data_IF_113326013180
#
_entry.id   IF_113326013180
#
_cell.length_a   1.000
_cell.length_b   1.000
_cell.length_c   1.000
_cell.angle_alpha   90.00
_cell.angle_beta   90.00
_cell.angle_gamma   90.00
#
_symmetry.space_group_name_H-M   'P 1'
#
loop_
_entity.id
_entity.type
_entity.pdbx_description
1 polymer ?
#
# COMPACT_ATOMS: atom_id res chain seq x y z
N UNK A 1 24.01 -10.66 -52.56
CA UNK A 1 25.38 -11.77 -52.20
C UNK A 1 24.54 -12.74 -50.49
N UNK A 2 23.58 -13.88 -50.75
CA UNK A 2 22.78 -14.42 -49.53
C UNK A 2 23.84 -15.24 -48.99
N UNK A 3 24.38 -14.78 -48.06
CA UNK A 3 25.10 -15.58 -47.12
C UNK A 3 24.78 -17.73 -46.92
N UNK A 4 25.85 -18.27 -47.40
CA UNK A 4 25.94 -19.70 -47.60
C UNK A 4 25.14 -20.38 -46.36
N UNK A 5 24.18 -20.71 -46.42
CA UNK A 5 23.72 -21.37 -45.15
C UNK A 5 24.75 -22.56 -44.85
N UNK A 6 25.29 -22.32 -43.24
CA UNK A 6 26.22 -23.25 -42.87
C UNK A 6 25.75 -24.48 -42.14
N UNK A 7 24.88 -25.58 -43.06
CA UNK A 7 24.20 -26.16 -42.12
C UNK A 7 24.82 -27.78 -41.90
N UNK A 8 26.25 -27.57 -42.25
CA UNK A 8 27.04 -29.17 -41.57
C UNK A 8 28.65 -28.45 -41.19
N UNK A 9 28.62 -27.48 -39.96
CA UNK A 9 29.80 -27.55 -39.73
C UNK A 9 29.44 -28.28 -37.94
N UNK A 10 30.60 -29.16 -37.78
CA UNK A 10 31.14 -30.01 -36.48
C UNK A 10 31.47 -28.78 -35.57
N UNK A 11 30.43 -28.87 -34.65
CA UNK A 11 30.94 -28.00 -33.59
C UNK A 11 31.94 -28.43 -32.22
N UNK A 12 32.16 -27.98 -31.97
CA UNK A 12 33.63 -28.20 -30.58
C UNK A 12 33.65 -26.88 -30.05
N UNK A 13 34.26 -27.13 -28.18
CA UNK A 13 34.05 -25.99 -27.42
C UNK A 13 35.10 -25.03 -27.94
N UNK A 14 36.41 -25.38 -28.39
CA UNK A 14 37.25 -24.61 -28.86
C UNK A 14 36.66 -23.76 -30.39
N UNK A 15 35.71 -23.74 -30.72
CA UNK A 15 35.22 -23.44 -32.06
C UNK A 15 34.08 -22.34 -31.40
N UNK A 16 33.45 -22.83 -31.00
CA UNK A 16 32.35 -22.08 -30.08
C UNK A 16 32.89 -20.57 -28.99
N UNK A 17 34.21 -21.23 -28.76
CA UNK A 17 35.01 -20.22 -28.13
C UNK A 17 35.13 -19.05 -28.82
N UNK A 18 35.84 -19.93 -30.40
CA UNK A 18 36.66 -18.69 -31.86
C UNK A 18 35.40 -18.22 -32.32
N UNK A 19 34.39 -18.23 -32.22
CA UNK A 19 32.98 -17.63 -32.75
C UNK A 19 32.67 -16.64 -31.81
N UNK A 20 32.78 -17.08 -30.98
CA UNK A 20 31.97 -15.76 -29.38
C UNK A 20 33.37 -14.93 -29.73
N UNK A 21 34.47 -14.74 -29.96
CA UNK A 21 35.61 -13.96 -30.03
C UNK A 21 35.54 -13.13 -30.98
N UNK A 22 35.33 -14.05 -32.06
CA UNK A 22 35.02 -13.33 -33.61
C UNK A 22 33.69 -12.69 -33.60
N UNK A 23 32.91 -12.78 -32.86
CA UNK A 23 31.55 -11.91 -32.84
C UNK A 23 31.55 -10.80 -32.13
N UNK A 24 32.25 -11.13 -31.08
CA UNK A 24 32.55 -9.39 -30.31
C UNK A 24 33.09 -8.92 -30.87
N UNK A 25 34.52 -9.62 -31.43
CA UNK A 25 35.37 -8.53 -31.99
C UNK A 25 35.02 -7.52 -32.96
N UNK A 26 33.74 -8.28 -34.28
CA UNK A 26 33.18 -7.69 -34.99
C UNK A 26 31.96 -6.56 -34.64
N UNK A 27 32.31 -6.03 -33.17
CA UNK A 27 31.45 -5.18 -32.07
C UNK A 27 29.90 -5.89 -32.36
N UNK A 28 30.10 -6.62 -32.57
CA UNK A 28 28.08 -7.59 -32.70
C UNK A 28 27.86 -7.91 -31.41
N UNK A 29 26.45 -7.31 -30.16
CA UNK A 29 26.36 -7.75 -29.24
C UNK A 29 26.35 -9.23 -29.23
N UNK A 30 26.40 -9.39 -28.01
CA UNK A 30 26.42 -10.64 -27.57
C UNK A 30 24.93 -11.41 -26.56
N UNK A 31 24.37 -10.82 -26.27
CA UNK A 31 23.17 -10.94 -25.51
C UNK A 31 22.44 -12.11 -25.87
N UNK A 32 22.01 -12.74 -25.50
CA UNK A 32 21.41 -14.55 -25.96
C UNK A 32 19.98 -13.96 -26.89
N UNK A 33 19.10 -12.84 -26.70
CA UNK A 33 18.44 -12.90 -27.89
C UNK A 33 18.91 -12.25 -29.26
N UNK A 34 20.19 -11.62 -29.07
CA UNK A 34 20.77 -11.08 -31.14
C UNK A 34 21.49 -12.32 -31.20
N UNK A 35 22.45 -13.27 -30.80
CA UNK A 35 23.11 -14.17 -30.76
C UNK A 35 21.95 -14.88 -31.21
N UNK A 36 20.48 -15.72 -30.66
CA UNK A 36 19.61 -16.12 -31.24
C UNK A 36 18.84 -15.87 -32.35
N UNK A 37 18.60 -14.74 -32.97
CA UNK A 37 17.99 -14.18 -34.13
C UNK A 37 19.43 -13.89 -35.11
N UNK A 38 20.51 -13.72 -35.13
CA UNK A 38 21.47 -14.19 -35.97
C UNK A 38 22.60 -15.06 -35.94
N UNK A 39 22.44 -15.98 -34.87
CA UNK A 39 23.74 -17.10 -35.31
C UNK A 39 22.90 -18.25 -34.33
N UNK A 40 21.67 -18.53 -34.65
CA UNK A 40 20.86 -19.62 -33.65
C UNK A 40 21.89 -21.15 -33.26
N UNK A 41 22.71 -21.18 -34.60
CA UNK A 41 23.47 -22.11 -34.06
C UNK A 41 24.62 -22.64 -33.01
N UNK A 42 25.21 -21.22 -33.09
CA UNK A 42 26.50 -20.70 -32.19
C UNK A 42 25.92 -20.70 -30.73
N UNK A 43 24.73 -20.57 -30.31
CA UNK A 43 23.67 -20.13 -29.30
C UNK A 43 23.93 -21.86 -28.92
N UNK A 44 22.93 -22.52 -29.27
CA UNK A 44 22.97 -23.76 -29.39
C UNK A 44 24.26 -24.81 -28.82
N UNK A 45 25.35 -24.47 -29.96
CA UNK A 45 26.43 -25.16 -29.60
C UNK A 45 26.71 -24.56 -27.94
N UNK A 46 26.82 -23.23 -27.87
CA UNK A 46 27.28 -22.85 -26.24
C UNK A 46 26.55 -23.41 -25.73
N UNK A 47 25.26 -23.33 -25.15
CA UNK A 47 24.48 -23.84 -24.39
C UNK A 47 24.53 -25.33 -24.58
N UNK A 48 24.93 -26.25 -25.23
CA UNK A 48 25.20 -27.80 -25.17
C UNK A 48 26.61 -27.77 -24.38
N UNK A 49 27.46 -27.54 -24.77
CA UNK A 49 29.25 -27.49 -24.09
C UNK A 49 29.49 -26.58 -22.95
N UNK A 50 28.41 -25.30 -22.66
CA UNK A 50 28.78 -24.77 -21.40
C UNK A 50 27.46 -24.92 -20.70
N UNK A 51 26.34 -25.67 -20.73
CA UNK A 51 25.13 -25.37 -20.17
C UNK A 51 24.46 -24.02 -20.38
N UNK A 52 24.76 -23.14 -20.17
CA UNK A 52 24.39 -21.96 -20.36
C UNK A 52 24.64 -21.10 -21.49
N UNK A 53 24.36 -20.11 -21.85
CA UNK A 53 25.40 -18.89 -23.10
C UNK A 53 25.87 -17.85 -22.37
N UNK A 54 25.38 -17.55 -21.26
CA UNK A 54 26.50 -17.01 -20.00
C UNK A 54 28.13 -17.15 -19.76
N UNK A 55 28.15 -18.47 -19.68
CA UNK A 55 29.00 -19.65 -19.47
C UNK A 55 29.83 -19.87 -20.46
N UNK A 56 29.37 -20.11 -21.92
CA UNK A 56 29.83 -19.83 -22.95
C UNK A 56 31.09 -18.30 -23.00
N UNK A 57 30.38 -17.60 -23.04
CA UNK A 57 31.10 -16.12 -23.27
C UNK A 57 31.81 -16.00 -22.02
N UNK A 58 31.64 -16.33 -20.95
CA UNK A 58 32.70 -16.09 -19.90
C UNK A 58 33.69 -17.26 -20.09
N UNK A 59 33.62 -17.98 -21.21
CA UNK A 59 34.86 -19.04 -21.13
C UNK A 59 35.53 -18.57 -21.50
N UNK A 60 35.54 -17.36 -22.97
CA UNK A 60 36.14 -16.49 -23.29
C UNK A 60 37.14 -15.81 -22.91
N UNK A 61 37.04 -15.75 -21.48
CA UNK A 61 37.29 -14.01 -20.63
C UNK A 61 36.77 -12.77 -20.44
N UNK A 62 35.02 -13.16 -21.58
CA UNK A 62 34.28 -11.93 -21.23
C UNK A 62 33.40 -11.69 -20.19
N UNK A 63 33.58 -11.08 -19.21
CA UNK A 63 32.38 -10.72 -18.22
C UNK A 63 30.60 -10.63 -18.78
N UNK A 64 30.04 -11.96 -18.80
CA UNK A 64 28.44 -11.69 -19.54
C UNK A 64 27.96 -10.52 -19.04
N UNK A 65 28.21 -9.62 -17.89
CA UNK A 65 27.83 -8.85 -17.42
C UNK A 65 27.91 -7.52 -17.95
N UNK A 66 29.60 -7.28 -19.14
CA UNK A 66 29.60 -6.44 -19.64
C UNK A 66 28.89 -6.63 -21.38
N UNK A 67 28.29 -7.41 -21.70
CA UNK A 67 27.60 -7.43 -23.18
C UNK A 67 26.31 -8.06 -22.68
N UNK A 68 25.68 -8.37 -21.96
CA UNK A 68 23.93 -8.42 -21.58
C UNK A 68 23.34 -6.89 -21.74
N UNK A 69 22.41 -7.35 -22.69
CA UNK A 69 21.24 -6.42 -22.71
C UNK A 69 20.81 -5.56 -21.81
N UNK A 70 20.08 -6.13 -20.74
CA UNK A 70 19.56 -5.82 -19.53
C UNK A 70 20.41 -5.98 -18.29
N UNK A 71 20.22 -5.31 -17.41
CA UNK A 71 20.60 -5.73 -15.92
C UNK A 71 20.00 -6.63 -15.07
N UNK A 72 21.44 -7.86 -14.68
CA UNK A 72 20.47 -9.06 -14.09
C UNK A 72 20.19 -8.39 -12.60
N UNK A 73 19.09 -8.57 -11.70
CA UNK A 73 18.73 -8.16 -10.49
C UNK A 73 18.71 -9.65 -9.47
N UNK A 74 20.15 -9.88 -9.12
CA UNK A 74 20.07 -10.97 -8.18
C UNK A 74 19.80 -10.60 -6.87
N UNK A 75 19.34 -11.47 -5.98
CA UNK A 75 19.19 -10.76 -4.70
C UNK A 75 20.20 -10.23 -4.11
N UNK A 76 21.75 -10.54 -3.84
CA UNK A 76 22.33 -10.22 -3.62
C UNK A 76 22.97 -8.38 -4.47
N UNK A 77 22.47 -8.25 -5.58
CA UNK A 77 22.68 -7.01 -5.92
C UNK A 77 21.69 -6.36 -6.01
N UNK A 78 20.41 -6.44 -5.94
CA UNK A 78 19.30 -5.86 -5.18
C UNK A 78 20.14 -5.22 -3.79
N UNK A 79 20.14 -6.27 -2.85
CA UNK A 79 19.83 -5.88 -1.45
C UNK A 79 21.56 -4.72 -1.18
N UNK A 80 22.37 -4.92 -2.04
CA UNK A 80 23.45 -3.95 -2.15
C UNK A 80 23.17 -2.61 -2.72
N UNK A 81 22.43 -2.57 -3.82
CA UNK A 81 21.98 -1.55 -4.44
C UNK A 81 21.03 -0.67 -3.77
N UNK A 82 19.72 -1.47 -2.90
CA UNK A 82 19.23 -0.86 -1.80
C UNK A 82 19.93 -0.18 -0.79
N UNK A 83 20.66 -1.00 0.28
CA UNK A 83 21.99 -0.52 0.91
C UNK A 83 22.75 1.08 0.53
N UNK A 84 23.15 0.73 -0.59
CA UNK A 84 23.81 1.88 -1.49
C UNK A 84 22.84 3.47 -0.97
N UNK A 85 21.65 2.88 -1.83
CA UNK A 85 20.75 4.11 -2.03
C UNK A 85 20.18 4.44 -0.72
N UNK A 86 20.32 3.53 -0.12
CA UNK A 86 19.89 4.40 1.89
C UNK A 86 20.93 5.09 1.92
N UNK A 87 22.37 4.95 1.82
CA UNK A 87 23.26 5.55 2.54
C UNK A 87 23.18 7.20 1.69
N UNK A 88 23.11 7.01 0.42
CA UNK A 88 22.84 8.13 -0.44
C UNK A 88 21.12 8.93 -0.13
N UNK A 89 20.74 8.37 0.89
CA UNK A 89 19.25 9.14 1.73
C UNK A 89 18.49 9.30 0.77
N UNK A 90 18.10 8.13 -0.67
CA UNK A 90 17.03 8.00 -1.79
C UNK A 90 15.93 7.97 -0.72
N UNK A 91 14.86 8.18 -0.86
CA UNK A 91 13.55 7.90 -0.92
C UNK A 91 13.31 6.05 -1.63
N UNK A 92 13.19 5.53 -0.90
CA UNK A 92 13.13 3.71 -0.68
C UNK A 92 12.10 3.38 -0.76
N UNK A 93 10.63 4.05 -0.73
CA UNK A 93 9.34 3.61 -0.46
C UNK A 93 9.01 3.38 -1.84
N UNK A 94 8.07 1.92 -1.76
CA UNK A 94 7.89 1.33 -3.23
C UNK A 94 7.19 2.59 -4.41
N UNK A 95 6.47 3.29 -4.04
CA UNK A 95 5.91 4.41 -5.11
C UNK A 95 7.31 4.90 -5.76
N UNK A 96 8.16 6.23 -4.69
CA UNK A 96 9.12 6.61 -4.92
C UNK A 96 9.98 5.89 -6.14
N UNK A 97 10.70 4.50 -5.63
CA UNK A 97 11.91 3.71 -6.33
C UNK A 97 10.81 3.12 -7.63
N UNK A 98 9.46 2.82 -7.70
CA UNK A 98 8.74 2.65 -9.07
C UNK A 98 9.09 3.24 -9.54
N UNK A 99 8.11 4.52 -9.67
CA UNK A 99 8.35 5.69 -10.95
C UNK A 99 9.56 6.55 -11.00
N UNK A 100 10.93 5.92 -10.41
CA UNK A 100 12.34 6.33 -10.79
C UNK A 100 12.89 5.13 -11.92
N UNK A 101 13.98 5.48 -12.03
CA UNK A 101 14.89 4.54 -13.23
C UNK A 101 15.44 3.63 -12.57
N UNK A 102 14.99 3.03 -11.33
CA UNK A 102 15.14 1.54 -10.88
C UNK A 102 14.21 0.73 -10.30
N UNK A 103 12.84 1.37 -11.64
CA UNK A 103 11.92 0.22 -11.91
C UNK A 103 12.45 -1.19 -12.00
N UNK A 104 12.95 -1.30 -12.24
CA UNK A 104 13.82 -3.27 -13.16
C UNK A 104 13.75 -3.60 -11.82
N UNK A 105 14.59 -2.92 -11.00
CA UNK A 105 15.61 -3.73 -10.03
C UNK A 105 13.75 -3.78 -8.97
N UNK A 106 13.47 -3.16 -8.76
CA UNK A 106 11.80 -3.31 -8.13
C UNK A 106 10.74 -4.30 -8.61
N UNK A 107 10.87 -4.59 -9.68
CA UNK A 107 9.84 -5.45 -10.09
C UNK A 107 10.53 -6.78 -10.24
N UNK A 108 12.60 -6.75 -10.27
CA UNK A 108 12.65 -7.86 -9.93
C UNK A 108 12.77 -8.68 -8.71
N UNK A 109 12.78 -7.38 -7.75
CA UNK A 109 12.93 -7.90 -6.06
C UNK A 109 11.32 -8.26 -5.62
N UNK A 110 10.26 -7.68 -5.97
CA UNK A 110 8.68 -8.27 -6.03
C UNK A 110 8.68 -9.99 -6.35
N UNK A 111 9.02 -10.67 -7.65
CA UNK A 111 9.00 -11.64 -8.01
C UNK A 111 8.79 -12.66 -6.65
N UNK A 112 8.13 -13.74 -7.07
CA UNK A 112 8.32 -14.54 -5.67
C UNK A 112 9.36 -15.70 -5.52
N UNK A 113 10.36 -15.71 -6.76
CA UNK A 113 11.31 -16.65 -6.92
C UNK A 113 12.48 -15.61 -6.23
N UNK A 114 12.34 -14.15 -5.90
CA UNK A 114 13.25 -13.74 -5.19
C UNK A 114 12.71 -12.81 -4.03
N UNK A 115 12.23 -12.22 -3.24
CA UNK A 115 11.47 -11.53 -2.05
C UNK A 115 10.09 -11.15 -2.26
N UNK A 116 9.56 -11.91 -2.50
CA UNK A 116 8.24 -11.46 -3.24
C UNK A 116 7.49 -10.47 -3.04
N UNK A 117 7.99 -9.66 -2.06
CA UNK A 117 7.70 -8.44 -1.83
C UNK A 117 9.01 -7.54 -1.88
N UNK A 118 8.52 -6.00 -1.46
CA UNK A 118 9.30 -4.87 -2.08
C UNK A 118 10.19 -4.48 -0.57
N UNK A 119 8.86 -4.51 0.50
CA UNK A 119 9.04 -4.92 2.12
C UNK A 119 10.09 -5.92 2.54
N UNK A 120 10.04 -7.52 1.88
CA UNK A 120 11.36 -8.26 2.23
C UNK A 120 12.04 -7.69 1.55
N UNK A 121 12.33 -6.95 0.70
CA UNK A 121 13.75 -7.06 0.12
C UNK A 121 14.17 -5.93 0.93
N UNK A 122 13.46 -4.98 1.88
CA UNK A 122 13.97 -3.75 2.40
C UNK A 122 14.78 -4.40 3.75
N UNK A 123 13.88 -5.42 4.23
CA UNK A 123 13.90 -6.36 5.28
C UNK A 123 15.39 -7.07 5.49
N UNK A 124 15.14 -7.72 3.77
CA UNK A 124 16.45 -8.79 3.57
C UNK A 124 18.33 -7.60 3.56
N UNK A 125 17.59 -6.23 3.66
CA UNK A 125 19.10 -5.35 3.22
C UNK A 125 19.15 -4.75 4.87
N UNK A 126 18.65 -5.07 5.96
CA UNK A 126 18.85 -4.82 7.03
C UNK A 126 18.12 -3.31 7.57
N UNK A 127 16.40 -2.56 6.73
CA UNK A 127 16.50 -1.69 6.83
C UNK A 127 15.09 -1.87 7.33
N UNK A 128 14.71 -1.27 8.65
CA UNK A 128 13.31 -1.19 8.81
C UNK A 128 12.55 -0.82 8.35
N UNK A 129 11.68 -1.63 7.12
CA UNK A 129 10.82 -1.13 6.18
C UNK A 129 9.68 -0.44 6.56
N UNK A 130 9.48 -0.63 8.11
CA UNK A 130 8.09 0.31 8.65
C UNK A 130 8.92 1.64 9.03
N UNK A 131 9.59 1.96 8.64
CA UNK A 131 10.25 3.30 8.78
C UNK A 131 10.46 4.12 7.30
N UNK A 132 10.29 2.79 6.22
CA UNK A 132 10.61 3.46 5.13
C UNK A 132 9.13 3.64 4.70
N UNK A 133 8.34 2.87 4.43
CA UNK A 133 7.28 2.86 4.17
C UNK A 133 6.58 4.13 4.88
N UNK A 134 6.80 5.23 4.46
CA UNK A 134 6.03 6.25 5.49
C UNK A 134 4.19 6.59 5.28
N UNK A 135 3.44 5.61 4.96
CA UNK A 135 2.76 5.40 5.57
C UNK A 135 2.31 3.80 6.36
N UNK A 136 2.39 4.23 8.00
CA UNK A 136 1.54 3.53 8.74
C UNK A 136 0.28 2.37 7.97
N UNK A 137 0.61 0.94 7.93
CA UNK A 137 -0.06 0.57 7.36
C UNK A 137 -1.50 0.32 8.34
N UNK A 138 -2.26 1.12 8.30
CA UNK A 138 -3.59 0.80 9.02
C UNK A 138 -4.18 -0.31 8.58
N UNK A 139 -4.00 -1.24 9.41
CA UNK A 139 -4.69 -2.26 9.49
C UNK A 139 -5.89 -2.11 10.46
N UNK A 140 -7.28 -2.85 10.74
CA UNK A 140 -7.90 -2.67 11.66
C UNK A 140 -7.69 -2.48 12.84
N UNK A 141 -6.44 -3.57 13.58
CA UNK A 141 -5.98 -3.30 15.06
C UNK A 141 -5.64 -2.28 15.14
N UNK A 142 -4.75 -2.04 14.54
CA UNK A 142 -3.62 -0.52 14.51
C UNK A 142 -4.70 0.53 14.86
N UNK A 143 -5.68 0.31 14.01
CA UNK A 143 -6.92 1.83 14.04
C UNK A 143 -7.21 1.76 14.90
N UNK A 144 -8.06 0.36 16.08
CA UNK A 144 -8.38 0.09 17.09
C UNK A 144 -7.46 0.51 18.54
N UNK A 145 -6.17 -0.06 18.25
CA UNK A 145 -4.86 0.24 19.54
C UNK A 145 -4.59 1.56 19.28
N UNK A 146 -4.28 2.25 17.71
CA UNK A 146 -4.41 4.06 18.37
C UNK A 146 -5.76 4.56 18.72
N UNK A 147 -6.92 4.48 18.58
CA UNK A 147 -7.79 4.91 19.49
C UNK A 147 -7.61 4.75 21.06
N UNK A 148 -7.34 3.55 21.07
CA UNK A 148 -7.64 2.71 22.97
C UNK A 148 -6.51 3.90 23.40
N UNK A 149 -5.44 4.03 22.74
CA UNK A 149 -4.21 4.68 23.21
C UNK A 149 -4.85 6.48 23.24
N UNK A 150 -5.12 6.87 21.99
CA UNK A 150 -5.42 8.23 22.70
C UNK A 150 -6.30 8.32 23.40
N UNK A 151 -7.48 7.86 23.49
CA UNK A 151 -8.67 7.39 25.02
C UNK A 151 -7.57 7.89 26.00
N UNK A 152 -6.76 6.45 26.30
CA UNK A 152 -5.71 6.79 28.27
C UNK A 152 -5.00 7.62 27.61
N UNK A 153 -4.66 8.27 26.74
CA UNK A 153 -4.06 9.57 27.00
C UNK A 153 -5.07 10.79 27.12
N UNK A 154 -6.17 11.14 27.08
CA UNK A 154 -7.19 12.00 27.72
C UNK A 154 -7.48 12.69 26.40
N UNK A 155 -7.12 12.33 24.87
CA UNK A 155 -7.80 13.20 23.91
C UNK A 155 -9.42 12.87 23.95
N UNK A 156 -9.43 13.77 23.20
CA UNK A 156 -10.84 14.20 22.53
C UNK A 156 -11.44 13.42 21.27
N UNK A 157 -11.58 12.60 21.61
CA UNK A 157 -12.48 11.57 20.31
C UNK A 157 -12.94 11.81 19.39
N UNK A 158 -13.97 13.19 19.68
CA UNK A 158 -14.34 13.67 18.56
C UNK A 158 -14.20 13.32 17.16
N UNK A 159 -14.87 13.40 16.28
CA UNK A 159 -14.84 13.58 14.71
C UNK A 159 -14.29 15.07 14.38
N UNK A 160 -14.58 16.19 15.09
CA UNK A 160 -14.03 17.31 14.46
C UNK A 160 -12.51 17.39 15.37
N UNK A 161 -12.37 16.82 16.04
CA UNK A 161 -10.89 17.16 16.70
C UNK A 161 -10.03 16.27 16.19
N UNK A 162 -10.31 14.80 15.43
CA UNK A 162 -9.60 13.99 15.25
C UNK A 162 -9.38 14.34 13.92
N UNK A 163 -9.71 15.16 13.03
CA UNK A 163 -9.81 15.70 11.78
C UNK A 163 -9.15 16.63 11.53
N UNK A 164 -8.77 17.78 12.92
CA UNK A 164 -7.73 18.83 12.95
C UNK A 164 -6.33 18.02 13.47
N UNK A 165 -6.18 17.37 14.24
CA UNK A 165 -5.26 16.71 15.20
C UNK A 165 -4.80 15.18 14.25
N UNK A 166 -5.76 14.56 13.83
CA UNK A 166 -5.56 12.84 13.72
C UNK A 166 -5.72 12.88 12.26
N UNK A 167 -5.87 13.20 11.32
CA UNK A 167 -6.58 13.51 9.87
C UNK A 167 -5.80 11.86 9.13
N UNK A 168 -5.06 11.46 9.08
CA UNK A 168 -4.91 10.27 8.63
C UNK A 168 -5.22 9.25 8.98
N UNK A 169 -5.25 9.03 10.49
CA UNK A 169 -6.47 7.92 11.16
C UNK A 169 -7.66 8.12 11.41
N UNK A 170 -8.51 9.03 11.33
CA UNK A 170 -9.47 9.49 10.93
C UNK A 170 -10.26 9.40 9.36
N UNK A 171 -9.56 9.38 8.64
CA UNK A 171 -9.34 9.28 6.85
C UNK A 171 -9.57 7.81 7.20
N UNK A 172 -8.59 7.12 7.56
CA UNK A 172 -8.85 6.00 7.25
C UNK A 172 -9.30 4.63 7.80
N UNK A 173 -9.79 5.17 9.47
CA UNK A 173 -11.17 4.60 10.05
C UNK A 173 -12.16 4.49 9.48
N UNK A 174 -12.68 6.06 8.87
CA UNK A 174 -13.88 6.02 7.71
C UNK A 174 -13.47 4.95 6.66
N UNK A 175 -12.70 4.78 5.67
CA UNK A 175 -12.42 3.87 4.84
C UNK A 175 -12.88 2.54 5.39
N UNK A 176 -12.35 1.88 6.43
CA UNK A 176 -12.36 0.70 6.72
C UNK A 176 -13.58 0.58 7.58
N UNK A 177 -14.40 1.13 9.01
CA UNK A 177 -15.55 0.90 9.46
C UNK A 177 -16.66 1.90 8.59
N UNK A 178 -16.41 1.97 7.83
CA UNK A 178 -17.16 3.26 7.10
C UNK A 178 -17.33 5.10 7.72
N UNK A 179 -17.54 4.91 8.93
CA UNK A 179 -17.94 6.08 9.84
C UNK A 179 -16.32 5.97 11.00
N UNK A 180 -16.14 7.36 11.77
CA UNK A 180 -15.57 7.31 12.94
C UNK A 180 -16.03 6.69 14.14
N UNK A 181 -17.33 6.83 14.05
CA UNK A 181 -18.09 6.14 15.32
C UNK A 181 -17.88 4.93 15.62
N UNK A 182 -18.17 3.93 14.36
CA UNK A 182 -18.57 2.66 13.98
C UNK A 182 -16.85 2.09 14.40
N UNK A 183 -15.63 2.61 14.28
CA UNK A 183 -14.59 2.44 14.32
C UNK A 183 -14.15 2.57 16.28
N UNK A 184 -14.46 3.99 16.57
CA UNK A 184 -14.96 3.77 17.72
C UNK A 184 -15.45 3.06 19.16
N UNK A 185 -16.80 2.50 18.40
CA UNK A 185 -17.61 1.85 19.14
C UNK A 185 -16.81 0.30 18.90
N UNK A 186 -15.75 -0.32 17.95
CA UNK A 186 -15.32 -1.31 18.03
C UNK A 186 -14.02 -1.41 18.64
N UNK A 187 -13.23 -0.43 19.04
CA UNK A 187 -12.19 0.04 20.28
C UNK A 187 -12.86 -0.13 21.59
N UNK A 188 -13.81 -0.73 21.52
CA UNK A 188 -14.67 -0.83 23.05
C UNK A 188 -15.23 0.97 23.81
N UNK A 189 -15.37 1.70 23.12
CA UNK A 189 -15.62 3.00 23.51
C UNK A 189 -16.87 3.41 22.98
N UNK A 190 -18.13 3.77 23.72
CA UNK A 190 -19.48 4.13 23.46
C UNK A 190 -19.16 5.83 22.96
N UNK A 191 -18.84 5.77 21.63
CA UNK A 191 -19.18 7.02 20.90
C UNK A 191 -19.94 8.48 20.96
N UNK A 192 -21.31 7.72 21.67
CA UNK A 192 -22.19 8.60 22.07
C UNK A 192 -21.39 9.44 23.33
N UNK A 193 -20.44 8.74 24.20
CA UNK A 193 -20.52 9.71 25.30
C UNK A 193 -18.79 10.71 24.82
N UNK A 194 -18.68 10.19 23.84
CA UNK A 194 -17.22 11.15 23.44
C UNK A 194 -17.46 12.41 22.31
N UNK A 195 -18.61 11.93 21.80
CA UNK A 195 -18.94 13.01 20.76
C UNK A 195 -19.27 14.66 21.33
N UNK A 196 -19.08 15.41 20.29
CA UNK A 196 -19.43 16.29 20.66
C UNK A 196 -21.32 16.93 20.64
N UNK A 197 -21.54 16.62 19.41
CA UNK A 197 -23.41 16.84 18.95
C UNK A 197 -23.20 15.00 18.99
N UNK A 198 -25.00 15.63 19.99
CA UNK A 198 -26.06 14.52 19.96
C UNK A 198 -26.32 14.06 18.52
N UNK A 199 -26.59 12.91 18.55
CA UNK A 199 -27.44 12.61 17.51
C UNK A 199 -29.08 12.09 17.91
N UNK A 200 -30.07 12.58 17.83
CA UNK A 200 -31.39 11.88 17.57
C UNK A 200 -31.67 11.17 16.37
N UNK A 201 -32.10 9.87 17.36
CA UNK A 201 -33.56 8.74 16.84
C UNK A 201 -34.74 9.46 17.35
N UNK A 202 -36.08 9.10 16.62
CA UNK A 202 -37.10 9.36 16.85
C UNK A 202 -37.52 8.35 18.60
N UNK A 203 -36.95 7.47 18.86
CA UNK A 203 -36.93 6.56 20.25
C UNK A 203 -36.44 7.55 21.06
N UNK A 204 -34.71 7.99 20.98
CA UNK A 204 -34.48 9.21 21.60
C UNK A 204 -35.35 10.70 22.04
N UNK A 205 -35.53 10.79 20.55
CA UNK A 205 -36.80 12.03 21.03
C UNK A 205 -38.25 11.69 21.92
N UNK A 206 -38.61 10.45 21.64
CA UNK A 206 -39.51 10.04 22.25
C UNK A 206 -39.43 10.06 23.73
N UNK A 207 -37.89 9.40 24.04
CA UNK A 207 -37.46 8.96 25.56
C UNK A 207 -37.29 10.53 26.25
N UNK A 208 -36.25 11.45 25.57
CA UNK A 208 -36.25 12.90 25.98
C UNK A 208 -37.49 13.72 26.42
N UNK A 209 -38.71 13.13 25.63
CA UNK A 209 -40.27 13.70 26.26
C UNK A 209 -40.28 13.49 27.09
N UNK A 210 -40.72 12.30 27.46
CA UNK A 210 -40.78 11.46 28.84
C UNK A 210 -39.88 12.05 29.84
N UNK A 211 -38.70 12.04 29.62
CA UNK A 211 -37.99 12.37 30.73
C UNK A 211 -37.82 14.15 31.43
N UNK A 212 -38.80 15.00 30.12
CA UNK A 212 -39.05 16.10 30.66
C UNK A 212 -40.31 16.34 31.26
N UNK A 213 -41.11 15.07 31.02
CA UNK A 213 -42.42 15.08 31.63
C UNK A 213 -42.03 13.96 33.14
N UNK A 214 -41.58 13.76 33.16
CA UNK A 214 -40.47 13.25 34.85
C UNK A 214 -40.34 14.30 35.84
N UNK A 215 -39.25 14.99 35.35
CA UNK A 215 -38.33 16.18 35.82
C UNK A 215 -39.82 17.32 36.00
N UNK A 216 -40.88 17.25 35.50
CA UNK A 216 -41.81 18.40 35.63
C UNK A 216 -41.84 19.19 34.55
N UNK A 217 -41.11 19.86 33.87
CA UNK A 217 -41.08 20.42 32.19
C UNK A 217 -42.67 20.77 32.17
N UNK A 218 -42.85 22.01 31.64
CA UNK A 218 -44.02 21.76 31.27
C UNK A 218 -43.76 21.62 29.74
N UNK A 219 -44.25 20.55 29.32
CA UNK A 219 -44.14 20.31 27.51
C UNK A 219 -44.44 21.53 26.62
N UNK A 220 -45.13 22.35 26.95
CA UNK A 220 -45.55 23.71 25.71
C UNK A 220 -44.28 23.90 24.99
N UNK A 221 -44.31 24.31 24.22
CA UNK A 221 -43.27 24.53 23.06
C UNK A 221 -41.99 26.00 23.58
N UNK A 222 -42.72 26.96 24.22
CA UNK A 222 -41.93 27.49 24.66
C UNK A 222 -40.54 27.17 25.83
N UNK A 223 -41.42 26.80 27.14
CA UNK A 223 -40.79 25.86 28.26
C UNK A 223 -39.79 24.94 27.64
N UNK A 224 -40.18 24.15 26.47
CA UNK A 224 -39.23 23.08 26.24
C UNK A 224 -38.20 23.48 24.88
N UNK A 225 -38.60 24.64 24.45
CA UNK A 225 -37.31 25.30 23.74
C UNK A 225 -36.12 25.83 24.56
N UNK A 226 -36.42 26.49 25.99
CA UNK A 226 -35.90 26.99 26.90
C UNK A 226 -35.30 25.82 27.71
N UNK A 227 -35.26 25.10 28.09
CA UNK A 227 -34.81 23.77 28.76
C UNK A 227 -34.45 23.04 27.88
N UNK A 228 -34.58 22.73 26.94
CA UNK A 228 -34.38 21.63 26.28
C UNK A 228 -33.95 21.93 24.71
N UNK A 229 -33.36 22.74 24.29
CA UNK A 229 -33.25 23.89 23.16
C UNK A 229 -33.25 22.38 21.72
N UNK A 230 -31.69 21.73 21.86
CA UNK A 230 -31.54 20.39 21.32
C UNK A 230 -32.72 19.79 20.99
N UNK A 231 -33.71 19.24 21.65
CA UNK A 231 -34.45 17.86 21.67
C UNK A 231 -35.58 18.66 21.00
N UNK A 232 -35.93 19.91 21.49
CA UNK A 232 -37.05 20.30 20.72
C UNK A 232 -36.83 20.81 18.87
N UNK A 233 -35.62 21.29 18.83
CA UNK A 233 -35.12 21.52 17.34
C UNK A 233 -35.04 19.93 16.81
N UNK A 234 -34.80 18.60 17.22
CA UNK A 234 -34.93 17.39 16.73
C UNK A 234 -36.44 17.05 16.48
N UNK A 235 -36.84 16.79 17.30
CA UNK A 235 -38.10 16.80 17.26
C UNK A 235 -39.41 17.61 15.77
N UNK A 236 -38.61 18.99 15.38
CA UNK A 236 -39.30 19.82 14.71
C UNK A 236 -38.72 19.35 13.40
N UNK A 237 -37.23 18.61 13.22
CA UNK A 237 -36.84 18.28 11.63
C UNK A 237 -37.80 17.12 11.05
N UNK A 238 -38.25 17.51 9.53
CA UNK A 238 -39.02 16.49 8.78
C UNK A 238 -38.84 15.37 8.80
N UNK A 239 -37.42 14.92 8.35
CA UNK A 239 -36.98 13.26 9.01
C UNK A 239 -37.20 12.76 9.99
N UNK A 240 -37.82 13.21 11.16
CA UNK A 240 -38.06 12.79 12.54
C UNK A 240 -39.87 12.80 12.86
N UNK A 241 -40.35 13.82 13.49
CA UNK A 241 -41.89 14.16 13.54
C UNK A 241 -42.22 15.79 12.90
N UNK A 242 -41.35 16.24 12.31
CA UNK A 242 -42.07 17.33 11.33
C UNK A 242 -42.52 18.67 12.65
N UNK A 243 -42.49 18.07 13.18
CA UNK A 243 -43.28 19.13 14.61
C UNK A 243 -43.56 18.74 15.68
N UNK A 244 -43.15 19.40 17.08
CA UNK A 244 -43.38 19.61 18.40
C UNK A 244 -44.29 18.30 18.42
N UNK A 245 -46.00 19.51 18.52
CA UNK A 245 -46.87 18.79 18.51
C UNK A 245 -46.91 17.24 17.90
N UNK A 246 -46.22 16.82 16.89
CA UNK A 246 -47.03 15.32 16.38
C UNK A 246 -45.94 14.38 17.22
N UNK A 247 -44.93 14.91 17.62
CA UNK A 247 -43.16 13.94 18.67
C UNK A 247 -44.57 13.81 20.02
N UNK A 248 -44.67 15.07 20.47
CA UNK A 248 -45.60 14.76 21.58
C UNK A 248 -46.52 13.67 21.75
N UNK A 249 -47.66 13.89 20.88
CA UNK A 249 -48.22 12.42 20.39
C UNK A 249 -47.83 11.50 19.90
N UNK A 250 -46.81 11.24 19.86
CA UNK A 250 -46.01 9.72 19.77
C UNK A 250 -45.47 9.52 20.94
N UNK A 251 -44.93 10.39 21.86
CA UNK A 251 -44.86 10.28 22.93
C UNK A 251 -46.00 9.91 24.21
N UNK A 252 -46.90 10.29 23.81
CA UNK A 252 -48.37 9.84 25.01
C UNK A 252 -48.79 8.86 23.87
N UNK A 253 -48.68 8.31 22.84
CA UNK A 253 -49.20 7.24 22.48
C UNK A 253 -48.34 5.83 22.97
#
# INVERSE_FOLDING_TARGET
>A
MKPRTRKNRKWSKELVQDEIRTWHAAGKPLYSHNVRKNFQELLAAGIRYFGNWQNAVASTGIAYDEVRKYQHWSKEVIVKKIQELHRQGVDLSFRSMMLSKYNSMVYAAIRPNHFGSWKSALEASGLAAEEIYRYRSWDESKIIDEIRKLKRMGADLSSKTMDETANPLIATARRRFGNWGNAVEKAGIDYDSVRRRRRWSRDQIIEGIRELRTQGVRLQSGDVRQHAPALFAAACKPRFFGSWSKALKAATA
#
